data_IF_021620866994
#
_entry.id   IF_021620866994
#
_cell.length_a   1.000
_cell.length_b   1.000
_cell.length_c   1.000
_cell.angle_alpha   90.00
_cell.angle_beta   90.00
_cell.angle_gamma   90.00
#
_symmetry.space_group_name_H-M   'P 1'
#
loop_
_entity.id
_entity.type
_entity.pdbx_description
1 polymer ?
#
# COMPACT_ATOMS: atom_id res chain seq x y z
N UNK A 1 12.98 -56.74 -71.26
CA UNK A 1 14.06 -57.50 -71.47
C UNK A 1 15.55 -57.32 -70.65
N UNK A 2 15.84 -57.91 -69.49
CA UNK A 2 15.45 -58.90 -68.66
C UNK A 2 15.78 -59.11 -67.10
N UNK A 3 15.15 -60.22 -66.68
CA UNK A 3 15.58 -60.67 -65.42
C UNK A 3 16.65 -61.48 -64.99
N UNK A 4 17.48 -60.85 -64.37
CA UNK A 4 17.94 -62.21 -63.55
C UNK A 4 18.12 -62.08 -62.06
N UNK A 5 18.59 -63.39 -61.50
CA UNK A 5 18.22 -63.78 -59.95
C UNK A 5 19.38 -63.15 -59.04
N UNK A 6 19.18 -63.01 -57.99
CA UNK A 6 19.70 -63.99 -56.56
C UNK A 6 21.00 -63.46 -56.37
N UNK A 7 21.18 -63.06 -54.84
CA UNK A 7 22.31 -63.77 -54.25
C UNK A 7 22.08 -63.77 -52.65
N UNK A 8 22.86 -64.51 -51.82
CA UNK A 8 22.69 -64.59 -50.13
C UNK A 8 24.29 -64.68 -49.96
N UNK A 9 24.89 -64.73 -48.72
CA UNK A 9 24.58 -65.16 -47.42
C UNK A 9 24.87 -64.49 -46.18
N UNK A 10 23.98 -64.28 -45.09
CA UNK A 10 24.85 -64.32 -43.14
C UNK A 10 26.25 -63.35 -43.04
N UNK A 11 26.10 -62.82 -41.89
CA UNK A 11 25.45 -62.72 -40.57
C UNK A 11 24.29 -61.28 -40.73
N UNK A 12 25.01 -60.46 -39.99
CA UNK A 12 25.76 -59.91 -38.55
C UNK A 12 25.83 -59.45 -37.64
N UNK A 13 26.71 -59.67 -36.55
CA UNK A 13 26.02 -59.56 -35.41
C UNK A 13 26.05 -58.30 -34.21
N UNK A 14 25.10 -58.24 -33.20
CA UNK A 14 25.11 -57.07 -32.36
C UNK A 14 24.17 -55.68 -32.13
N UNK A 15 23.76 -55.47 -31.39
CA UNK A 15 22.41 -54.27 -31.14
C UNK A 15 22.69 -53.50 -30.22
N UNK A 16 22.48 -52.22 -29.92
CA UNK A 16 22.33 -51.18 -28.84
C UNK A 16 21.00 -50.16 -29.68
N UNK A 17 20.55 -50.05 -28.59
CA UNK A 17 18.96 -49.38 -28.95
C UNK A 17 19.45 -47.70 -29.13
N UNK A 18 18.38 -46.97 -29.73
CA UNK A 18 18.47 -45.66 -29.94
C UNK A 18 16.52 -45.74 -29.75
N UNK A 19 16.23 -44.22 -29.68
CA UNK A 19 14.88 -44.27 -28.89
C UNK A 19 13.43 -43.69 -30.17
N UNK A 20 12.33 -44.26 -29.72
CA UNK A 20 11.04 -43.18 -30.56
C UNK A 20 10.63 -42.01 -30.09
N UNK A 21 10.40 -41.09 -30.93
CA UNK A 21 9.28 -40.12 -30.37
C UNK A 21 9.02 -39.45 -29.14
N UNK A 22 9.49 -37.79 -29.69
CA UNK A 22 9.23 -36.78 -28.64
C UNK A 22 7.87 -36.70 -28.31
N UNK A 23 7.50 -36.94 -27.02
CA UNK A 23 6.13 -36.37 -26.52
C UNK A 23 6.90 -34.68 -25.70
N UNK A 24 5.96 -33.76 -26.10
CA UNK A 24 6.03 -32.54 -25.62
C UNK A 24 5.33 -32.28 -24.36
N UNK A 25 5.78 -32.25 -23.07
CA UNK A 25 5.34 -31.69 -21.74
C UNK A 25 5.00 -30.59 -21.57
N UNK A 26 3.93 -30.87 -20.86
CA UNK A 26 3.47 -28.93 -20.89
C UNK A 26 4.66 -28.77 -19.97
N UNK A 27 4.67 -27.24 -20.04
CA UNK A 27 6.08 -26.65 -19.35
C UNK A 27 5.00 -26.09 -18.35
N UNK A 28 6.44 -27.15 -16.89
CA UNK A 28 5.77 -26.70 -15.14
C UNK A 28 6.49 -25.35 -15.01
N UNK A 29 4.89 -24.50 -14.44
CA UNK A 29 5.09 -23.46 -13.58
C UNK A 29 6.15 -23.28 -13.02
N UNK A 30 6.82 -22.04 -12.60
CA UNK A 30 7.77 -21.79 -12.03
C UNK A 30 7.00 -21.70 -10.27
N UNK A 31 7.46 -23.37 -9.50
CA UNK A 31 6.84 -23.35 -8.06
C UNK A 31 7.85 -22.20 -7.38
N UNK A 32 6.53 -20.93 -6.69
CA UNK A 32 7.24 -20.10 -5.87
C UNK A 32 7.75 -20.43 -4.87
N UNK A 33 9.44 -20.23 -4.94
CA UNK A 33 10.07 -20.50 -3.51
C UNK A 33 9.55 -19.97 -2.53
N UNK A 34 9.08 -20.15 -1.18
CA UNK A 34 8.90 -19.15 -0.14
C UNK A 34 10.25 -18.72 0.68
N UNK A 35 9.95 -17.11 0.03
CA UNK A 35 11.08 -15.96 0.18
C UNK A 35 10.99 -16.15 1.97
N UNK A 36 12.16 -16.87 2.48
CA UNK A 36 12.59 -17.18 3.69
C UNK A 36 12.44 -16.42 4.49
N UNK A 37 11.99 -16.82 6.13
CA UNK A 37 12.01 -16.21 7.84
C UNK A 37 11.43 -14.80 7.30
N UNK A 38 11.79 -13.46 6.73
CA UNK A 38 11.60 -12.12 6.64
C UNK A 38 9.54 -11.98 6.26
N UNK A 39 9.23 -13.10 5.61
CA UNK A 39 7.70 -13.07 5.00
C UNK A 39 6.69 -13.52 6.68
N UNK A 40 7.42 -14.10 7.29
CA UNK A 40 6.45 -14.50 8.62
C UNK A 40 6.22 -13.16 9.20
N UNK A 41 6.65 -12.19 9.21
CA UNK A 41 6.69 -11.19 10.22
C UNK A 41 6.19 -10.09 9.72
N UNK A 42 5.66 -10.23 8.72
CA UNK A 42 4.89 -8.47 7.84
C UNK A 42 3.31 -8.98 7.87
N UNK A 43 3.27 -8.66 9.73
CA UNK A 43 1.37 -8.20 9.39
C UNK A 43 0.92 -6.87 8.58
N UNK A 44 0.67 -7.44 7.02
CA UNK A 44 0.10 -6.37 6.39
C UNK A 44 -2.08 -6.41 6.90
N UNK A 45 -2.45 -5.47 7.02
CA UNK A 45 -3.59 -4.81 7.83
C UNK A 45 -4.35 -4.21 6.88
N UNK A 46 -5.56 -4.64 6.60
CA UNK A 46 -6.68 -3.76 5.45
C UNK A 46 -6.73 -4.78 4.40
N UNK A 47 -8.23 -4.69 4.57
CA UNK A 47 -9.20 -4.96 3.12
C UNK A 47 -8.84 -3.85 1.89
N UNK A 48 -9.08 -2.81 2.28
CA UNK A 48 -8.98 -1.65 1.41
C UNK A 48 -8.39 -1.32 0.11
N UNK A 49 -7.49 -0.48 -0.66
CA UNK A 49 -6.85 0.26 -0.67
C UNK A 49 -6.57 2.03 -0.92
N UNK A 50 -5.89 2.03 -0.76
CA UNK A 50 -5.53 3.51 -0.97
C UNK A 50 -6.26 4.09 -2.02
N UNK A 51 -7.10 5.67 -2.14
CA UNK A 51 -7.60 5.55 -3.05
C UNK A 51 -6.96 6.25 -4.18
N UNK A 52 -6.35 7.19 -3.88
CA UNK A 52 -4.79 7.76 -4.99
C UNK A 52 -3.90 6.96 -4.57
N UNK A 53 -2.48 7.25 -5.46
CA UNK A 53 -1.34 6.88 -5.41
C UNK A 53 -0.47 7.83 -4.26
N UNK A 54 0.59 7.37 -3.95
CA UNK A 54 1.41 8.10 -3.02
C UNK A 54 2.13 8.88 -3.29
N UNK A 55 2.53 9.03 -4.52
CA UNK A 55 3.32 10.18 -5.64
C UNK A 55 1.92 11.00 -6.97
N UNK A 56 1.14 10.66 -6.53
CA UNK A 56 0.08 10.76 -7.22
C UNK A 56 -1.29 12.19 -6.62
N UNK A 57 0.38 13.14 -6.04
CA UNK A 57 -0.13 14.53 -6.00
C UNK A 57 -0.76 15.51 -6.36
N UNK A 58 -0.83 15.62 -8.11
CA UNK A 58 -1.25 16.67 -8.90
C UNK A 58 -2.77 16.24 -9.50
N UNK A 59 -3.28 14.98 -9.54
CA UNK A 59 -4.53 14.24 -9.84
C UNK A 59 -5.36 14.20 -8.76
N UNK A 60 -6.61 14.99 -9.66
CA UNK A 60 -7.76 15.37 -8.10
C UNK A 60 -7.65 15.90 -6.96
N UNK A 61 -6.24 17.00 -7.26
CA UNK A 61 -5.90 17.81 -5.84
C UNK A 61 -7.11 19.28 -5.92
N UNK A 62 -7.90 18.94 -5.24
CA UNK A 62 -8.75 20.21 -4.80
C UNK A 62 -8.22 21.54 -4.60
N UNK A 63 -8.02 23.08 -4.19
CA UNK A 63 -8.20 23.90 -3.74
C UNK A 63 -6.49 23.85 -3.71
N UNK A 64 -5.85 23.85 -4.90
CA UNK A 64 -4.13 23.80 -5.37
C UNK A 64 -3.41 23.13 -4.01
N UNK A 65 -4.00 21.76 -3.96
CA UNK A 65 -3.53 20.91 -2.63
C UNK A 65 -2.11 20.55 -2.92
N UNK A 66 -1.64 20.29 -4.04
CA UNK A 66 -0.26 19.98 -4.81
C UNK A 66 0.85 21.21 -4.10
N UNK A 67 0.55 21.98 -4.20
CA UNK A 67 1.37 23.50 -3.89
C UNK A 67 1.53 24.11 -2.55
N UNK A 68 0.31 23.77 -1.94
CA UNK A 68 0.09 24.09 -0.66
C UNK A 68 1.30 22.78 0.35
N UNK A 69 0.96 21.61 -0.08
CA UNK A 69 1.39 20.39 0.61
C UNK A 69 3.06 20.59 0.31
N UNK A 70 3.56 21.30 -1.07
CA UNK A 70 5.03 21.79 -0.59
C UNK A 70 5.27 23.04 -0.02
N UNK A 71 4.19 23.84 -0.65
CA UNK A 71 4.75 25.52 0.47
C UNK A 71 4.13 25.26 1.66
N UNK A 72 3.89 24.75 2.13
CA UNK A 72 2.90 25.03 3.51
C UNK A 72 2.30 23.87 3.80
N UNK A 73 3.28 22.81 4.25
CA UNK A 73 2.49 21.73 4.49
C UNK A 73 2.01 21.69 6.07
N UNK A 74 2.44 22.52 6.91
CA UNK A 74 1.59 22.83 8.30
C UNK A 74 0.22 23.02 7.86
N UNK A 75 -0.33 23.49 6.63
CA UNK A 75 -1.78 23.85 6.69
C UNK A 75 -2.35 22.63 5.83
N UNK A 76 -1.77 22.03 5.42
CA UNK A 76 -2.15 20.83 5.10
C UNK A 76 -2.85 20.25 6.06
N UNK A 77 -1.53 19.49 7.08
CA UNK A 77 -1.97 19.15 8.17
C UNK A 77 -2.90 19.36 8.95
N UNK A 78 -2.58 20.74 9.41
CA UNK A 78 -3.76 21.30 10.48
C UNK A 78 -5.25 21.26 9.35
N UNK A 79 -5.54 21.36 8.24
CA UNK A 79 -7.09 21.03 7.58
C UNK A 79 -7.45 19.37 7.49
N UNK A 80 -6.22 18.76 7.39
CA UNK A 80 -6.63 17.19 7.77
C UNK A 80 -7.13 16.88 8.93
N UNK A 81 -6.60 17.29 10.43
CA UNK A 81 -6.47 17.29 11.22
C UNK A 81 -7.98 17.66 11.85
N UNK A 82 -8.06 19.37 11.32
CA UNK A 82 -9.71 19.78 11.43
C UNK A 82 -10.56 18.50 10.83
N UNK A 83 -10.45 18.50 9.74
CA UNK A 83 -11.85 17.61 8.61
C UNK A 83 -11.94 16.11 9.52
N UNK A 84 -10.54 15.33 10.21
CA UNK A 84 -10.51 14.27 11.17
C UNK A 84 -11.46 14.36 12.23
N UNK A 85 -11.49 15.69 13.04
CA UNK A 85 -12.81 15.80 14.08
C UNK A 85 -13.99 16.35 13.61
N UNK A 86 -14.17 17.11 12.92
CA UNK A 86 -15.47 17.54 12.05
C UNK A 86 -15.07 17.48 10.55
N UNK A 87 -15.97 16.39 10.23
CA UNK A 87 -16.07 16.42 8.33
C UNK A 87 -16.80 17.85 7.90
N UNK A 88 -17.64 18.39 8.57
CA UNK A 88 -18.39 19.64 7.92
C UNK A 88 -17.27 20.51 7.85
N UNK A 89 -16.20 20.42 8.82
CA UNK A 89 -15.21 21.43 8.96
C UNK A 89 -15.86 23.19 9.54
N UNK A 90 -16.95 22.95 10.22
CA UNK A 90 -17.62 24.43 10.35
C UNK A 90 -16.43 25.60 11.51
N UNK A 91 -15.29 25.24 12.39
CA UNK A 91 -14.91 26.23 12.92
C UNK A 91 -13.77 26.02 12.59
N UNK A 92 -13.15 25.73 11.17
CA UNK A 92 -11.94 25.42 10.98
C UNK A 92 -11.45 26.95 10.25
N UNK A 93 -10.09 27.13 11.22
CA UNK A 93 -8.92 28.15 10.68
C UNK A 93 -7.99 27.57 10.20
N UNK A 94 -7.29 28.00 9.52
CA UNK A 94 -6.34 28.00 8.73
C UNK A 94 -5.07 27.95 9.93
N UNK A 95 -4.68 29.03 10.97
CA UNK A 95 -3.95 28.63 11.93
C UNK A 95 -3.87 28.50 13.10
N UNK A 96 -4.52 27.37 13.06
CA UNK A 96 -5.19 26.51 13.71
C UNK A 96 -3.82 25.78 14.69
N UNK A 97 -3.97 24.87 15.80
CA UNK A 97 -2.93 24.56 16.98
C UNK A 97 -2.52 23.19 16.21
N UNK A 98 -3.17 22.77 15.19
CA UNK A 98 -2.18 21.53 14.77
C UNK A 98 -1.31 22.31 13.88
N UNK A 99 -1.28 23.18 12.84
CA UNK A 99 -0.46 24.17 12.18
C UNK A 99 0.32 24.37 12.66
N UNK A 100 0.40 25.38 13.83
CA UNK A 100 1.33 25.72 15.07
C UNK A 100 2.10 24.78 15.55
N UNK A 101 1.61 23.36 16.00
CA UNK A 101 2.24 22.22 16.53
C UNK A 101 3.40 21.99 15.54
N UNK A 102 2.70 21.75 13.99
CA UNK A 102 3.41 21.32 12.66
C UNK A 102 5.10 22.42 12.83
N UNK A 103 4.62 23.61 12.70
CA UNK A 103 5.62 24.65 12.83
C UNK A 103 6.84 24.35 13.58
N UNK A 104 6.17 23.99 14.89
CA UNK A 104 7.30 24.09 16.00
C UNK A 104 8.05 22.51 15.74
N UNK A 105 7.64 21.49 15.39
CA UNK A 105 7.90 19.87 15.01
C UNK A 105 8.99 19.94 13.99
N UNK A 106 8.35 21.20 12.76
CA UNK A 106 9.18 20.89 11.42
C UNK A 106 10.58 22.06 12.21
N UNK A 107 10.82 22.68 12.78
CA UNK A 107 11.34 23.49 13.07
C UNK A 107 13.34 22.68 14.21
N UNK A 108 12.07 21.61 14.45
CA UNK A 108 13.15 20.44 15.17
C UNK A 108 13.24 19.50 14.40
N UNK A 109 12.83 19.44 13.17
CA UNK A 109 13.53 18.35 11.65
C UNK A 109 12.29 16.90 12.43
N UNK A 110 11.44 17.20 13.11
CA UNK A 110 10.31 16.02 13.54
C UNK A 110 9.18 16.25 13.20
N UNK A 111 8.95 16.99 11.87
CA UNK A 111 7.60 17.21 11.45
C UNK A 111 6.99 16.24 10.39
N UNK A 112 7.97 14.88 10.46
CA UNK A 112 7.54 13.89 9.11
C UNK A 112 7.17 12.92 10.26
N UNK A 113 6.97 12.92 11.65
CA UNK A 113 6.56 12.17 12.77
C UNK A 113 4.67 12.36 12.39
N UNK A 114 4.19 13.47 12.28
CA UNK A 114 3.18 13.84 12.58
C UNK A 114 2.48 13.35 11.52
N UNK A 115 2.32 13.49 10.04
CA UNK A 115 1.84 13.03 9.01
C UNK A 115 2.25 11.34 8.93
N UNK A 116 3.60 10.68 9.43
CA UNK A 116 3.37 9.05 9.81
C UNK A 116 1.89 8.62 10.39
N UNK A 117 2.21 9.12 11.93
CA UNK A 117 0.65 8.92 12.83
C UNK A 117 -0.28 8.79 12.47
N UNK A 118 -0.86 10.08 11.51
CA UNK A 118 -2.22 10.64 11.14
C UNK A 118 -2.18 9.57 9.82
N UNK A 119 -1.02 8.95 8.62
CA UNK A 119 -1.09 8.11 7.32
C UNK A 119 -1.71 6.41 8.39
N UNK A 120 -1.16 6.24 9.58
CA UNK A 120 -1.09 5.02 10.59
C UNK A 120 -3.02 5.41 10.62
N UNK A 121 -3.22 6.31 11.59
CA UNK A 121 -4.56 6.53 12.07
C UNK A 121 -5.25 6.41 10.82
N UNK A 122 -5.29 6.78 9.69
CA UNK A 122 -6.15 6.75 8.52
C UNK A 122 -6.71 5.53 7.74
N UNK A 123 -5.15 5.13 7.88
CA UNK A 123 -5.32 3.68 7.24
C UNK A 123 -6.38 2.53 8.31
N UNK A 124 -5.78 2.54 9.45
CA UNK A 124 -6.31 2.13 10.82
C UNK A 124 -8.13 2.17 10.70
N UNK A 125 -8.54 3.06 10.42
CA UNK A 125 -9.82 4.08 10.41
C UNK A 125 -10.43 3.38 9.10
N UNK A 126 -10.32 3.42 7.93
CA UNK A 126 -10.58 3.15 7.08
C UNK A 126 -9.74 1.32 6.45
N UNK A 127 -9.47 0.76 6.90
CA UNK A 127 -9.10 -0.59 6.78
C UNK A 127 -8.73 -0.74 5.47
N UNK A 128 -7.51 0.02 5.19
CA UNK A 128 -6.84 0.00 4.03
C UNK A 128 -5.23 -0.64 3.98
N UNK A 129 -5.35 -1.41 3.23
CA UNK A 129 -4.21 -2.18 3.10
C UNK A 129 -2.88 -1.65 3.40
N UNK A 130 -2.00 -2.22 4.41
CA UNK A 130 -0.11 -1.82 4.56
C UNK A 130 0.34 -1.65 5.89
N UNK A 131 1.17 -1.26 6.35
CA UNK A 131 1.79 -1.53 7.38
C UNK A 131 2.52 -0.38 7.85
N UNK A 132 2.96 -0.45 9.17
CA UNK A 132 3.68 0.64 10.44
C UNK A 132 4.91 1.00 9.48
N UNK A 133 5.64 0.42 8.79
CA UNK A 133 7.32 0.52 7.98
C UNK A 133 7.04 1.55 6.79
N UNK A 134 5.96 0.74 6.16
CA UNK A 134 5.56 1.43 4.84
C UNK A 134 5.12 2.53 5.25
N UNK A 135 4.22 2.66 6.31
CA UNK A 135 3.72 4.21 6.33
C UNK A 135 4.66 5.10 6.86
N UNK A 136 5.99 4.67 7.93
CA UNK A 136 7.47 5.96 8.06
C UNK A 136 7.48 6.13 6.90
N UNK A 137 8.15 4.89 6.12
CA UNK A 137 8.92 5.02 4.70
C UNK A 137 8.17 5.93 4.00
N UNK A 138 6.67 5.95 3.75
CA UNK A 138 6.22 6.93 3.06
C UNK A 138 6.25 8.74 3.45
N UNK A 139 6.24 8.69 4.87
CA UNK A 139 6.02 10.15 5.65
C UNK A 139 7.70 10.66 5.53
N UNK A 140 8.56 9.72 5.45
CA UNK A 140 10.36 10.25 5.38
C UNK A 140 10.81 10.31 4.62
N UNK A 141 9.79 9.71 3.44
CA UNK A 141 10.93 9.33 1.73
C UNK A 141 10.01 10.87 1.08
N UNK A 142 8.85 11.03 1.02
CA UNK A 142 8.19 12.59 0.36
C UNK A 142 6.89 12.64 1.89
N UNK A 143 7.37 13.28 2.69
CA UNK A 143 6.75 14.16 3.54
C UNK A 143 5.44 15.21 3.00
N UNK A 144 5.40 16.01 1.88
CA UNK A 144 4.57 16.78 1.31
C UNK A 144 3.70 15.64 0.43
N UNK A 145 3.82 14.42 -0.15
CA UNK A 145 3.52 13.75 -1.05
C UNK A 145 2.02 13.51 -0.04
N UNK A 146 2.58 12.12 1.34
CA UNK A 146 1.98 11.61 2.33
C UNK A 146 1.36 12.72 2.72
N UNK A 147 1.11 13.94 2.89
CA UNK A 147 0.40 14.81 3.70
C UNK A 147 -0.63 14.76 2.83
N UNK A 148 -0.32 15.04 1.07
CA UNK A 148 -1.70 15.26 0.49
C UNK A 148 -2.26 14.18 0.22
N UNK A 149 -2.02 12.81 0.12
CA UNK A 149 -2.64 12.13 0.14
C UNK A 149 -3.56 11.20 1.52
N UNK A 150 -2.84 12.09 2.56
CA UNK A 150 -4.05 11.65 3.32
C UNK A 150 -5.31 12.76 3.81
N UNK A 151 -4.71 13.72 3.20
CA UNK A 151 -5.94 14.75 3.13
C UNK A 151 -6.98 14.27 1.55
N UNK A 152 -6.31 13.68 0.40
CA UNK A 152 -7.21 13.44 -0.89
C UNK A 152 -7.99 12.30 -0.23
N UNK A 153 -8.04 11.04 0.72
CA UNK A 153 -8.14 10.03 0.97
C UNK A 153 -9.32 10.53 2.00
N UNK A 154 -8.99 11.41 3.51
CA UNK A 154 -9.99 11.57 4.05
C UNK A 154 -11.10 12.50 3.35
N UNK A 155 -10.91 13.03 2.04
CA UNK A 155 -11.85 14.19 1.48
C UNK A 155 -13.19 12.75 1.01
N UNK A 156 -12.28 11.72 0.48
CA UNK A 156 -12.73 10.68 -0.30
C UNK A 156 -13.89 9.48 0.90
N UNK A 157 -13.14 9.43 1.79
CA UNK A 157 -14.09 8.41 2.41
C UNK A 157 -15.23 9.28 3.20
N UNK A 158 -15.18 10.63 3.87
CA UNK A 158 -16.21 11.57 4.19
C UNK A 158 -17.21 12.27 3.15
N UNK A 159 -16.93 11.85 2.03
CA UNK A 159 -17.87 12.74 1.08
C UNK A 159 -18.69 10.73 0.29
N UNK A 160 -18.17 10.39 0.47
CA UNK A 160 -19.11 9.18 0.42
C UNK A 160 -20.32 8.90 1.02
N UNK A 161 -21.76 8.80 0.36
CA UNK A 161 -22.69 8.35 0.86
C UNK A 161 -22.92 7.25 2.30
N UNK A 162 -22.96 7.01 3.38
CA UNK A 162 -22.10 6.19 4.61
C UNK A 162 -22.89 4.71 4.87
N UNK A 163 -22.40 3.51 4.13
CA UNK A 163 -22.53 2.29 4.65
C UNK A 163 -21.39 1.83 5.92
N UNK A 164 -20.37 2.71 5.17
CA UNK A 164 -19.09 2.20 6.25
C UNK A 164 -18.62 2.63 7.65
N UNK A 165 -19.37 3.87 8.69
CA UNK A 165 -19.34 4.22 9.47
C UNK A 165 -19.23 2.98 11.20
N UNK A 166 -19.05 2.02 10.87
CA UNK A 166 -18.58 1.01 12.08
C UNK A 166 -16.97 1.37 12.50
N UNK A 167 -15.90 2.14 12.63
CA UNK A 167 -14.78 2.22 12.84
C UNK A 167 -14.43 2.87 13.88
N UNK A 168 -14.94 3.29 15.09
CA UNK A 168 -14.15 3.75 16.39
C UNK A 168 -15.32 3.77 17.34
N UNK A 169 -14.86 2.84 18.47
CA UNK A 169 -15.70 2.90 19.89
C UNK A 169 -13.86 3.26 21.08
N UNK A 170 -13.99 4.50 21.26
CA UNK A 170 -12.85 4.85 22.41
C UNK A 170 -12.91 3.65 23.42
N UNK A 171 -12.17 2.69 24.12
CA UNK A 171 -12.16 2.50 24.87
C UNK A 171 -12.64 3.22 26.40
N UNK A 172 -13.93 2.84 27.10
CA UNK A 172 -13.75 3.33 27.92
C UNK A 172 -13.19 2.74 29.35
N UNK A 173 -13.41 4.14 30.14
CA UNK A 173 -12.38 4.27 31.08
C UNK A 173 -12.85 3.08 32.54
N UNK A 174 -12.00 1.99 31.97
CA UNK A 174 -12.12 0.54 33.82
C UNK A 174 -12.17 1.74 35.05
N UNK A 175 -13.39 2.14 34.97
CA UNK A 175 -13.35 2.52 36.88
C UNK A 175 -13.29 1.61 37.21
N UNK A 176 -11.85 1.51 37.95
CA UNK A 176 -11.06 0.72 39.40
C UNK A 176 -12.17 1.15 40.61
N UNK A 177 -13.17 0.13 40.41
CA UNK A 177 -14.26 0.85 41.80
C UNK A 177 -13.43 0.72 43.33
N UNK A 178 -13.95 1.58 44.26
CA UNK A 178 -13.77 1.52 45.45
C UNK A 178 -13.89 0.07 46.11
N UNK A 179 -13.61 -0.56 47.21
CA UNK A 179 -14.33 -1.57 48.09
C UNK A 179 -12.86 -1.74 48.91
#
# INVERSE_FOLDING_TARGET
>A
MSEIQEQAPIETKQAITEAPASQAQPVAQPQQRPDGFLAQHRVETGSNEWKDGLLDCFSNAPDNLCLKGFCCPCFVYGKTQARLRDPEMKDYERFNTDCLMFVGANYCGLSWLFPFFRRTDIRTMYDIRGNVLGDCGSAFCCLPCTLIQNEKEVIHRQTLPTTDKAGYQAVADMNAGQQ
#
